data_IF_395541157667
#
_entry.id   IF_395541157667
#
_cell.length_a   1.000
_cell.length_b   1.000
_cell.length_c   1.000
_cell.angle_alpha   90.00
_cell.angle_beta   90.00
_cell.angle_gamma   90.00
#
_symmetry.space_group_name_H-M   'P 1'
#
loop_
_entity.id
_entity.type
_entity.pdbx_description
1 polymer ?
#
# COMPACT_ATOMS: atom_id res chain seq x y z
N UNK A 1 18.27 6.94 -21.85
CA UNK A 1 18.80 8.22 -21.84
C UNK A 1 17.81 9.09 -21.37
N UNK A 2 17.15 9.79 -19.80
CA UNK A 2 16.51 10.39 -20.10
C UNK A 2 16.54 11.85 -19.45
N UNK A 3 16.13 12.52 -20.46
CA UNK A 3 16.67 14.15 -20.05
C UNK A 3 16.08 14.98 -19.01
N UNK A 4 16.89 15.70 -18.08
CA UNK A 4 16.40 16.00 -16.60
C UNK A 4 16.07 17.69 -17.43
N UNK A 5 15.02 18.24 -16.68
CA UNK A 5 14.62 19.65 -16.79
C UNK A 5 14.49 19.64 -15.02
N UNK A 6 15.24 20.34 -14.48
CA UNK A 6 14.68 20.82 -12.78
C UNK A 6 14.28 21.93 -12.71
N UNK A 7 12.79 22.12 -12.75
CA UNK A 7 11.92 22.93 -11.61
C UNK A 7 10.89 22.16 -11.08
N UNK A 8 10.74 21.97 -9.69
CA UNK A 8 9.55 21.96 -8.87
C UNK A 8 8.35 21.33 -9.32
N UNK A 9 8.38 20.82 -10.09
CA UNK A 9 7.76 20.06 -10.37
C UNK A 9 6.99 18.29 -10.29
N UNK A 10 6.47 17.57 -9.33
CA UNK A 10 5.72 16.15 -9.18
C UNK A 10 6.34 15.88 -11.08
N UNK A 11 7.08 14.80 -11.52
CA UNK A 11 7.11 14.64 -12.48
C UNK A 11 6.17 13.17 -13.13
N UNK A 12 5.67 13.53 -14.10
CA UNK A 12 4.51 12.42 -14.19
C UNK A 12 5.35 11.29 -15.02
N UNK A 13 5.87 10.84 -14.65
CA UNK A 13 6.39 9.18 -15.13
C UNK A 13 5.27 8.15 -16.26
N UNK A 14 5.94 7.88 -17.03
CA UNK A 14 5.22 6.48 -18.07
C UNK A 14 5.92 5.52 -17.89
N UNK A 15 5.17 4.69 -17.18
CA UNK A 15 5.97 3.14 -16.84
C UNK A 15 5.34 2.34 -17.59
N UNK A 16 5.95 1.19 -17.62
CA UNK A 16 5.59 -0.34 -18.45
C UNK A 16 5.79 -1.18 -17.31
N UNK A 17 5.06 -1.90 -16.99
CA UNK A 17 5.05 -2.90 -16.21
C UNK A 17 4.38 -4.42 -16.56
N UNK A 18 5.05 -5.82 -16.77
CA UNK A 18 3.98 -7.05 -16.82
C UNK A 18 3.97 -7.56 -15.62
N UNK A 19 2.28 -7.71 -15.92
CA UNK A 19 1.33 -8.47 -14.59
C UNK A 19 1.35 -9.89 -15.41
N UNK A 20 1.61 -11.04 -15.12
CA UNK A 20 1.53 -12.29 -15.63
C UNK A 20 2.15 -12.19 -16.92
N UNK A 21 0.78 -12.54 -18.02
CA UNK A 21 1.03 -12.31 -19.23
C UNK A 21 0.60 -11.03 -20.29
N UNK A 22 0.13 -10.34 -19.24
CA UNK A 22 -0.39 -8.69 -19.93
C UNK A 22 0.48 -7.80 -19.31
N UNK A 23 1.30 -7.20 -20.63
CA UNK A 23 1.78 -5.67 -20.40
C UNK A 23 1.59 -4.30 -20.71
N UNK A 24 0.85 -3.84 -19.26
CA UNK A 24 0.56 -2.72 -18.64
C UNK A 24 1.29 -1.55 -18.94
N UNK A 25 0.82 -0.19 -19.70
CA UNK A 25 1.08 1.18 -19.65
C UNK A 25 0.09 1.85 -18.53
N UNK A 26 1.22 2.29 -17.85
CA UNK A 26 0.23 3.46 -16.56
C UNK A 26 1.09 4.77 -16.95
N UNK A 27 0.67 5.65 -16.38
CA UNK A 27 1.05 7.21 -16.01
C UNK A 27 0.58 7.47 -14.59
N UNK A 28 1.58 7.97 -13.84
CA UNK A 28 1.99 7.84 -12.77
C UNK A 28 2.85 9.50 -11.86
N UNK A 29 3.14 8.95 -10.73
CA UNK A 29 4.17 9.69 -10.12
C UNK A 29 4.80 8.96 -8.74
N UNK A 30 5.61 9.41 -8.00
CA UNK A 30 6.59 9.13 -7.18
C UNK A 30 5.43 9.08 -5.93
N UNK A 31 5.26 8.26 -4.66
CA UNK A 31 4.18 8.76 -3.71
C UNK A 31 4.62 9.37 -3.01
N UNK A 32 6.21 9.50 -2.74
CA UNK A 32 6.96 10.42 -1.72
C UNK A 32 8.45 10.54 -2.32
N UNK A 33 9.49 11.41 -1.76
CA UNK A 33 10.89 11.48 -2.18
C UNK A 33 11.69 10.45 -0.79
N UNK A 34 10.91 9.89 -0.24
CA UNK A 34 11.33 8.85 1.06
C UNK A 34 10.82 7.69 0.24
N UNK A 35 10.16 7.42 -0.25
CA UNK A 35 9.46 6.08 -0.88
C UNK A 35 9.42 6.24 -2.58
N UNK A 36 11.10 6.27 -2.95
CA UNK A 36 11.21 6.44 -4.42
C UNK A 36 10.57 4.92 -5.27
N UNK A 37 10.92 3.80 -4.29
CA UNK A 37 9.97 2.24 -5.13
C UNK A 37 8.90 2.09 -5.32
N UNK A 38 8.03 3.42 -4.58
CA UNK A 38 6.23 2.91 -4.38
C UNK A 38 5.58 3.72 -5.11
N UNK A 39 5.29 3.41 -6.16
CA UNK A 39 4.64 4.38 -7.26
C UNK A 39 2.88 4.40 -7.71
N UNK A 40 2.64 5.23 -7.45
CA UNK A 40 0.96 6.01 -7.53
C UNK A 40 0.68 5.78 -9.27
N UNK A 41 -0.21 4.75 -9.36
CA UNK A 41 -0.22 4.85 -11.21
C UNK A 41 -1.66 4.37 -11.40
N UNK A 42 -2.15 5.65 -12.80
CA UNK A 42 -3.10 5.03 -13.44
C UNK A 42 -3.07 4.43 -14.64
N UNK A 43 -3.59 3.39 -14.48
CA UNK A 43 -3.60 2.35 -16.02
C UNK A 43 -4.23 3.16 -17.46
N UNK A 44 -3.58 3.10 -18.40
CA UNK A 44 -3.91 3.46 -19.45
C UNK A 44 -4.38 2.48 -20.17
N UNK A 45 -6.06 2.72 -20.59
CA UNK A 45 -6.63 2.06 -21.52
C UNK A 45 -7.31 2.48 -22.73
N UNK A 46 -7.09 2.00 -23.59
CA UNK A 46 -7.24 2.15 -25.45
C UNK A 46 -8.64 2.06 -25.05
N UNK A 47 -9.61 2.77 -26.04
CA UNK A 47 -11.11 2.89 -26.84
C UNK A 47 -11.04 1.02 -27.16
N UNK A 48 -9.77 0.69 -27.46
CA UNK A 48 -10.22 -1.14 -27.95
C UNK A 48 -10.25 -2.12 -26.58
N UNK A 49 -9.41 -1.99 -25.38
CA UNK A 49 -8.95 -2.39 -24.20
C UNK A 49 -10.34 -2.25 -23.11
N UNK A 50 -10.77 -0.59 -23.18
CA UNK A 50 -12.17 -0.73 -22.87
C UNK A 50 -13.64 -1.31 -23.34
N UNK A 51 -14.04 -1.36 -24.85
CA UNK A 51 -15.02 -2.80 -24.86
C UNK A 51 -14.17 -3.68 -24.47
N UNK A 52 -13.32 -4.62 -24.84
CA UNK A 52 -12.86 -5.11 -24.06
C UNK A 52 -13.11 -6.00 -22.55
N UNK A 53 -12.86 -4.86 -22.03
CA UNK A 53 -13.51 -4.84 -20.24
C UNK A 53 -14.68 -5.17 -20.05
N UNK A 54 -15.23 -4.43 -21.16
CA UNK A 54 -16.89 -4.29 -20.41
C UNK A 54 -17.52 -5.59 -21.41
N UNK A 55 -17.30 -6.17 -22.50
CA UNK A 55 -17.64 -7.92 -22.78
C UNK A 55 -16.91 -8.55 -21.70
N UNK A 56 -15.93 -8.52 -21.33
CA UNK A 56 -15.55 -9.90 -19.96
C UNK A 56 -16.48 -9.47 -19.09
N UNK A 57 -16.74 -8.05 -18.43
CA UNK A 57 -17.54 -7.94 -17.04
C UNK A 57 -18.67 -8.77 -17.54
N UNK A 58 -19.97 -8.39 -19.10
CA UNK A 58 -20.98 -8.92 -19.66
C UNK A 58 -20.97 -10.52 -19.20
N UNK A 59 -19.73 -11.10 -19.23
CA UNK A 59 -19.77 -12.82 -19.15
C UNK A 59 -20.25 -13.22 -17.91
N UNK A 60 -20.80 -14.35 -17.49
CA UNK A 60 -21.25 -14.98 -17.05
C UNK A 60 -19.85 -15.20 -15.60
N UNK A 61 -20.47 -15.39 -14.26
CA UNK A 61 -19.48 -15.43 -13.68
C UNK A 61 -18.28 -16.37 -13.73
N UNK A 62 -18.69 -17.69 -14.23
CA UNK A 62 -17.66 -18.86 -14.31
C UNK A 62 -16.70 -18.42 -15.73
N UNK A 63 -17.21 -18.13 -16.33
CA UNK A 63 -16.13 -17.59 -17.53
C UNK A 63 -15.33 -15.98 -17.17
N UNK A 64 -15.53 -15.14 -16.41
CA UNK A 64 -15.16 -14.13 -15.89
C UNK A 64 -13.80 -14.63 -14.89
N UNK A 65 -14.13 -15.47 -13.95
CA UNK A 65 -13.24 -16.22 -13.29
C UNK A 65 -11.99 -17.00 -14.03
N UNK A 66 -12.29 -17.70 -15.32
CA UNK A 66 -11.29 -17.85 -16.51
C UNK A 66 -10.86 -16.83 -16.92
N UNK A 67 -11.21 -15.57 -17.30
CA UNK A 67 -10.38 -14.47 -17.80
C UNK A 67 -9.90 -13.67 -16.78
N UNK A 68 -9.89 -14.12 -15.33
CA UNK A 68 -9.10 -13.49 -14.67
C UNK A 68 -8.13 -13.82 -14.25
N UNK A 69 -8.46 -15.66 -14.96
CA UNK A 69 -6.68 -16.40 -14.00
C UNK A 69 -5.38 -16.06 -16.10
N UNK A 70 -6.42 -15.86 -17.13
CA UNK A 70 -5.62 -16.02 -18.11
C UNK A 70 -5.36 -14.38 -18.36
N UNK A 71 -6.09 -13.29 -18.20
CA UNK A 71 -5.94 -11.91 -18.08
C UNK A 71 -6.13 -11.22 -17.22
N UNK A 72 -5.49 -11.09 -16.20
CA UNK A 72 -5.97 -10.57 -15.19
C UNK A 72 -5.75 -8.45 -14.89
N UNK A 73 -4.77 -8.63 -15.72
CA UNK A 73 -4.45 -7.25 -16.11
C UNK A 73 -5.37 -6.62 -16.42
N UNK A 74 -6.77 -7.04 -17.15
CA UNK A 74 -8.00 -6.23 -17.50
C UNK A 74 -8.90 -5.68 -16.30
N UNK A 75 -8.51 -6.62 -15.13
CA UNK A 75 -9.73 -6.60 -14.51
C UNK A 75 -9.00 -5.39 -13.12
N UNK A 76 -7.59 -4.96 -13.19
CA UNK A 76 -6.95 -4.48 -12.47
C UNK A 76 -7.86 -3.38 -12.37
N UNK A 77 -8.13 -1.89 -11.03
CA UNK A 77 -8.63 -0.95 -11.33
C UNK A 77 -7.93 -0.02 -12.04
N UNK A 78 -8.32 1.01 -12.17
CA UNK A 78 -7.91 2.35 -13.15
C UNK A 78 -6.65 2.80 -12.45
N UNK A 79 -6.64 2.92 -10.89
CA UNK A 79 -5.34 2.97 -9.82
C UNK A 79 -4.98 2.28 -9.27
N UNK A 80 -3.71 2.28 -9.45
CA UNK A 80 -3.07 1.04 -8.80
C UNK A 80 -1.87 1.63 -7.45
N UNK A 81 -1.28 1.05 -6.71
CA UNK A 81 0.33 1.28 -6.08
C UNK A 81 1.41 -0.10 -7.22
N UNK A 82 2.11 0.42 -7.34
CA UNK A 82 3.31 -0.18 -7.99
C UNK A 82 4.04 -0.14 -6.94
N UNK A 83 4.73 -1.17 -6.23
CA UNK A 83 5.69 -1.08 -5.46
C UNK A 83 6.85 -1.91 -5.40
N UNK A 84 7.72 -1.23 -6.04
CA UNK A 84 9.43 -2.37 -6.60
C UNK A 84 9.85 -2.66 -5.77
N UNK A 85 10.46 -3.78 -6.15
CA UNK A 85 11.89 -4.47 -4.89
C UNK A 85 13.03 -3.51 -4.73
N UNK A 86 13.47 -2.80 -3.83
CA UNK A 86 14.54 -1.85 -3.70
C UNK A 86 16.09 -3.13 -3.51
N UNK A 87 17.15 -2.21 -4.56
CA UNK A 87 18.05 -3.28 -4.33
C UNK A 87 18.74 -4.10 -3.08
N UNK A 88 19.27 -5.26 -3.25
CA UNK A 88 19.28 -6.26 -2.30
C UNK A 88 18.77 -6.38 -1.15
N UNK A 89 17.34 -6.51 -1.14
CA UNK A 89 16.21 -6.43 -0.32
C UNK A 89 15.67 -7.67 -1.01
N UNK A 90 16.12 -8.93 -1.24
CA UNK A 90 15.20 -9.90 -1.51
C UNK A 90 14.07 -10.77 -0.82
N UNK A 91 14.74 -10.61 0.47
CA UNK A 91 14.40 -11.16 1.59
C UNK A 91 13.06 -10.84 2.58
N UNK A 92 13.52 -9.04 2.73
CA UNK A 92 12.17 -8.17 3.14
C UNK A 92 11.10 -8.43 1.88
N UNK A 93 11.08 -8.37 0.66
CA UNK A 93 10.41 -8.15 -0.47
C UNK A 93 9.86 -9.53 -0.46
N UNK A 94 10.24 -10.92 -0.16
CA UNK A 94 9.80 -12.33 -0.22
C UNK A 94 8.76 -12.29 1.18
N UNK A 95 9.10 -11.81 2.49
CA UNK A 95 8.83 -11.64 3.61
C UNK A 95 7.36 -10.70 3.23
N UNK A 96 7.38 -9.46 2.62
CA UNK A 96 6.17 -8.75 1.91
C UNK A 96 5.01 -9.31 1.17
N UNK A 97 5.58 -10.42 0.26
CA UNK A 97 4.92 -11.09 -0.56
C UNK A 97 4.31 -11.94 0.41
N UNK A 98 5.07 -13.05 1.31
CA UNK A 98 4.20 -14.03 2.21
C UNK A 98 3.35 -13.43 2.90
N UNK A 99 3.45 -11.94 3.85
CA UNK A 99 2.62 -11.59 4.64
C UNK A 99 1.27 -11.07 3.63
N UNK A 100 1.04 -10.73 2.33
CA UNK A 100 0.08 -10.16 1.91
C UNK A 100 -0.95 -11.52 1.61
N UNK A 101 0.03 -13.09 1.44
CA UNK A 101 -0.86 -14.06 1.52
C UNK A 101 -1.77 -14.92 2.37
N UNK A 102 -0.71 -14.29 3.68
CA UNK A 102 -1.35 -15.32 5.22
C UNK A 102 -2.39 -13.94 5.57
N UNK A 103 -3.05 -12.48 5.28
CA UNK A 103 -3.29 -11.97 5.52
C UNK A 103 -4.31 -11.39 4.60
N UNK A 104 -4.68 -12.73 3.96
CA UNK A 104 -5.59 -12.54 2.33
C UNK A 104 -7.09 -11.66 3.01
N UNK A 105 -7.25 -13.16 4.09
CA UNK A 105 -8.81 -12.07 4.62
C UNK A 105 -8.79 -10.78 5.29
N UNK A 106 -7.79 -10.05 5.45
CA UNK A 106 -7.71 -8.85 5.97
C UNK A 106 -7.43 -7.68 5.19
N UNK A 107 -7.16 -7.95 3.36
CA UNK A 107 -6.82 -7.62 2.96
C UNK A 107 -8.35 -6.33 2.22
N UNK A 108 -8.25 -5.42 1.90
CA UNK A 108 -8.52 -3.85 1.50
C UNK A 108 -9.59 -3.40 2.60
N UNK A 109 -9.30 -3.94 3.72
CA UNK A 109 -9.13 -3.16 5.01
C UNK A 109 -9.12 -2.71 6.34
N UNK A 110 -7.55 -3.90 6.32
CA UNK A 110 -6.46 -3.99 7.41
C UNK A 110 -5.00 -3.14 6.18
N UNK A 111 -5.38 -3.56 5.61
CA UNK A 111 -4.11 -3.54 4.70
C UNK A 111 -4.18 -3.52 3.24
N UNK A 112 -3.83 -3.11 2.27
CA UNK A 112 -4.23 -2.86 0.94
C UNK A 112 -4.65 -4.11 -0.20
N UNK A 113 -4.89 -4.03 -1.19
CA UNK A 113 -5.10 -5.47 -1.65
C UNK A 113 -4.33 -5.87 -2.41
N UNK A 114 -3.30 -7.17 -2.44
CA UNK A 114 -2.26 -7.34 -3.12
C UNK A 114 -3.12 -8.08 -4.58
N UNK A 115 -3.06 -7.43 -5.31
CA UNK A 115 -3.51 -8.48 -6.79
C UNK A 115 -2.41 -8.89 -7.47
N UNK A 116 -0.67 -9.28 -6.95
CA UNK A 116 -0.14 -9.93 -6.80
C UNK A 116 1.27 -9.27 -7.62
N UNK A 117 2.05 -10.26 -7.67
CA UNK A 117 3.51 -10.38 -8.72
C UNK A 117 3.83 -9.68 -10.21
N UNK A 118 4.51 -8.15 -10.21
CA UNK A 118 4.34 -7.87 -11.59
C UNK A 118 6.08 -8.13 -11.53
N UNK A 119 6.52 -7.31 -12.60
CA UNK A 119 7.83 -7.09 -13.86
C UNK A 119 7.97 -5.51 -13.68
N UNK A 120 8.70 -4.55 -13.26
CA UNK A 120 8.86 -3.29 -13.71
C UNK A 120 10.62 -2.60 -13.90
N UNK A 121 10.94 -2.75 -14.91
CA UNK A 121 12.44 -2.37 -14.99
C UNK A 121 13.70 -3.65 -14.74
N UNK A 122 12.82 -4.35 -15.14
CA UNK A 122 13.69 -5.56 -14.78
C UNK A 122 13.68 -5.97 -13.51
N UNK A 123 12.78 -5.12 -12.19
CA UNK A 123 13.15 -5.35 -11.03
C UNK A 123 11.38 -6.34 -10.58
N UNK A 124 11.21 -7.31 -9.50
CA UNK A 124 10.03 -7.46 -9.43
C UNK A 124 9.74 -6.44 -8.19
N UNK A 125 8.28 -6.30 -8.88
CA UNK A 125 7.10 -5.52 -7.62
C UNK A 125 5.73 -6.23 -7.07
N UNK A 126 5.46 -5.49 -6.21
CA UNK A 126 4.10 -5.45 -6.20
C UNK A 126 2.79 -4.70 -6.91
N UNK A 127 1.79 -5.40 -6.74
CA UNK A 127 0.66 -4.48 -7.48
C UNK A 127 0.00 -4.37 -6.32
N UNK A 128 -0.78 -3.14 -6.03
CA UNK A 128 -1.21 -3.05 -4.30
C UNK A 128 -2.84 -2.27 -4.97
N UNK A 129 -3.59 -2.45 -4.23
CA UNK A 129 -4.86 -1.46 -4.18
C UNK A 129 -4.30 -0.20 -3.75
N UNK A 130 -4.70 1.22 -4.62
CA UNK A 130 -4.66 2.19 -3.79
C UNK A 130 -5.64 2.26 -2.90
N UNK A 131 -5.45 3.04 -1.67
CA UNK A 131 -6.51 3.18 -0.83
C UNK A 131 -6.42 4.51 -0.62
N UNK A 132 -7.95 4.77 -0.65
CA UNK A 132 -8.44 6.59 -0.28
C UNK A 132 -8.36 6.47 1.54
N UNK A 133 -6.90 6.94 1.90
CA UNK A 133 -6.95 7.16 3.21
C UNK A 133 -5.83 8.70 3.19
N UNK A 134 -5.25 9.02 4.34
CA UNK A 134 -4.71 10.27 4.76
C UNK A 134 -3.61 9.85 5.32
N UNK A 135 -2.20 10.18 5.67
CA UNK A 135 -0.95 10.06 6.23
C UNK A 135 -1.70 10.99 7.90
N UNK A 136 -0.97 10.28 8.77
CA UNK A 136 -1.23 11.26 10.15
C UNK A 136 -0.95 12.49 10.05
N UNK A 137 0.09 12.72 9.41
CA UNK A 137 0.66 13.84 8.96
C UNK A 137 -0.37 14.70 8.02
N UNK A 138 -0.53 14.26 6.94
CA UNK A 138 -1.32 15.36 6.00
C UNK A 138 -2.81 15.40 6.44
N UNK A 139 -3.22 15.18 7.69
CA UNK A 139 -4.62 15.93 8.25
C UNK A 139 -4.90 17.32 8.38
N UNK A 140 -6.22 18.06 8.14
CA UNK A 140 -6.41 18.83 7.93
C UNK A 140 -6.11 20.33 9.41
N UNK A 141 -5.17 20.99 9.03
CA UNK A 141 -4.90 21.50 10.35
C UNK A 141 -6.29 21.94 11.19
N UNK A 142 -7.11 21.99 10.86
CA UNK A 142 -8.62 22.94 12.16
C UNK A 142 -9.13 21.53 12.32
N UNK A 143 -8.88 20.15 11.82
CA UNK A 143 -9.81 18.87 11.91
C UNK A 143 -8.73 17.82 12.15
N UNK A 144 -7.47 17.63 13.33
CA UNK A 144 -6.93 16.15 13.65
C UNK A 144 -7.66 15.49 14.38
N UNK A 145 -7.74 14.15 14.22
CA UNK A 145 -7.57 12.73 14.85
C UNK A 145 -7.22 13.50 16.58
N UNK A 146 -8.16 13.17 17.38
CA UNK A 146 -7.59 13.27 18.47
C UNK A 146 -6.47 11.98 18.83
N UNK A 147 -5.19 12.74 20.25
CA UNK A 147 -4.30 11.28 20.15
C UNK A 147 -4.91 10.01 20.95
N UNK A 148 -6.04 10.21 21.87
CA UNK A 148 -6.36 8.82 22.12
C UNK A 148 -7.14 8.50 21.40
N UNK A 149 -8.03 9.14 20.46
CA UNK A 149 -8.66 8.33 18.94
C UNK A 149 -7.81 7.29 18.31
N UNK A 150 -6.22 8.25 17.90
CA UNK A 150 -5.40 7.66 17.37
C UNK A 150 -4.83 6.61 18.06
N UNK A 151 -4.19 6.49 18.56
CA UNK A 151 -4.29 5.36 19.90
C UNK A 151 -5.18 3.95 19.79
N UNK A 152 -6.23 4.47 20.01
CA UNK A 152 -7.63 3.44 19.96
C UNK A 152 -7.36 2.64 18.51
N UNK A 153 -7.63 3.58 17.41
CA UNK A 153 -8.03 2.70 16.20
C UNK A 153 -6.12 2.39 15.78
N UNK A 154 -5.13 2.40 16.71
CA UNK A 154 -3.85 1.85 16.27
C UNK A 154 -4.13 0.87 16.95
N UNK A 155 -4.90 0.34 18.46
CA UNK A 155 -4.28 -0.90 18.81
C UNK A 155 -5.63 -1.88 18.63
N UNK A 156 -6.84 -1.17 17.51
CA UNK A 156 -7.95 -2.03 17.68
C UNK A 156 -7.08 -2.49 15.74
N UNK A 157 -6.14 -1.98 14.84
CA UNK A 157 -5.78 -2.94 13.77
C UNK A 157 -4.26 -3.18 14.31
N UNK A 158 -3.74 -2.92 15.17
CA UNK A 158 -2.65 -3.87 15.28
C UNK A 158 -3.25 -5.43 16.30
N UNK A 159 -4.76 -5.27 17.02
CA UNK A 159 -5.28 -6.24 17.37
C UNK A 159 -5.46 -7.50 16.86
N UNK A 160 -6.16 -6.71 15.47
CA UNK A 160 -6.82 -7.63 14.37
C UNK A 160 -5.50 -8.39 13.43
N UNK A 161 -4.13 -7.35 13.57
CA UNK A 161 -3.00 -8.20 12.96
C UNK A 161 -2.53 -9.20 13.96
N UNK A 162 -2.39 -8.85 15.35
CA UNK A 162 -2.32 -9.96 16.30
C UNK A 162 -2.73 -11.46 16.39
N UNK A 163 -4.12 -11.40 16.24
CA UNK A 163 -5.64 -12.28 15.83
C UNK A 163 -4.78 -12.96 14.91
N UNK A 164 -3.92 -13.17 14.21
CA UNK A 164 -3.19 -14.09 13.03
C UNK A 164 -1.81 -14.50 13.78
N UNK A 165 -1.51 -14.12 14.54
CA UNK A 165 0.08 -14.51 15.57
C UNK A 165 1.00 -13.64 14.89
N UNK A 166 0.68 -12.19 14.46
CA UNK A 166 1.74 -11.50 13.70
C UNK A 166 2.02 -9.73 13.95
N UNK A 167 2.64 -9.52 14.36
CA UNK A 167 3.47 -8.59 15.12
C UNK A 167 3.91 -7.27 13.73
N UNK A 168 3.43 -6.21 14.19
CA UNK A 168 4.48 -4.95 13.07
C UNK A 168 5.21 -4.58 13.32
N UNK A 169 6.86 -4.25 12.96
CA UNK A 169 7.85 -4.21 12.62
C UNK A 169 8.45 -2.98 12.55
N UNK A 170 7.63 -1.55 11.75
CA UNK A 170 7.99 -0.38 11.21
C UNK A 170 7.43 0.25 11.93
N UNK A 171 7.05 1.36 12.62
CA UNK A 171 5.39 1.83 13.56
C UNK A 171 6.11 3.30 12.98
N UNK A 172 6.21 3.83 11.99
CA UNK A 172 6.26 4.58 11.54
C UNK A 172 4.89 5.91 11.31
N UNK A 173 4.80 6.93 10.93
CA UNK A 173 3.61 7.44 10.86
C UNK A 173 3.11 7.33 9.53
N UNK A 174 4.25 6.93 8.24
CA UNK A 174 3.78 6.60 6.99
C UNK A 174 3.74 6.18 6.45
N UNK A 175 3.58 4.67 7.56
CA UNK A 175 3.13 2.91 7.37
C UNK A 175 1.48 3.30 7.70
N UNK A 176 0.88 4.45 8.24
CA UNK A 176 -0.59 4.05 8.51
C UNK A 176 -1.39 5.40 7.39
N UNK A 177 -2.39 5.17 7.05
CA UNK A 177 -3.47 5.56 5.83
C UNK A 177 -4.55 6.03 7.30
N UNK A 178 -5.37 6.62 7.42
CA UNK A 178 -6.47 6.97 8.27
C UNK A 178 -7.50 7.37 7.19
N UNK A 179 -8.16 6.07 7.26
CA UNK A 179 -9.47 5.96 6.22
C UNK A 179 -10.66 5.80 7.39
N UNK A 180 -11.43 7.11 7.39
CA UNK A 180 -12.82 6.88 8.12
C UNK A 180 -12.41 6.61 9.62
N UNK A 181 -13.08 5.79 10.16
CA UNK A 181 -13.01 5.55 11.73
C UNK A 181 -12.04 4.14 11.76
N UNK A 182 -10.96 3.84 11.18
CA UNK A 182 -9.81 2.72 11.01
C UNK A 182 -8.22 3.09 10.24
N UNK A 183 -7.58 2.50 10.48
CA UNK A 183 -6.39 2.41 9.93
C UNK A 183 -5.70 1.25 9.44
N UNK A 184 -5.75 1.73 7.71
CA UNK A 184 -4.86 0.64 7.43
C UNK A 184 -3.47 0.79 7.55
N UNK A 185 -2.63 -0.43 7.39
CA UNK A 185 -1.79 -0.84 8.08
C UNK A 185 -0.76 -0.76 6.05
N UNK A 186 0.22 -0.06 6.01
CA UNK A 186 1.37 -0.03 4.83
C UNK A 186 1.97 -0.89 4.74
N UNK A 187 3.04 -0.57 3.49
CA UNK A 187 4.36 -1.70 4.23
C UNK A 187 4.78 -2.96 5.00
N UNK A 188 4.14 -4.01 4.25
CA UNK A 188 4.18 -5.22 5.64
C UNK A 188 5.60 -6.03 5.25
N UNK A 189 7.02 -5.20 4.79
CA UNK A 189 7.99 -5.77 5.06
C UNK A 189 8.80 -6.40 6.09
N UNK A 190 8.02 -5.84 7.05
CA UNK A 190 8.99 -5.77 8.67
C UNK A 190 8.27 -6.90 9.68
N UNK A 191 6.69 -7.55 9.01
CA UNK A 191 5.74 -7.89 9.53
C UNK A 191 6.49 -9.59 10.37
N UNK A 192 6.13 -9.99 11.20
CA UNK A 192 6.98 -11.09 11.88
C UNK A 192 6.11 -12.10 12.32
N UNK A 193 6.17 -13.37 12.43
CA UNK A 193 5.58 -14.01 13.70
C UNK A 193 6.03 -13.95 14.92
N UNK A 194 4.52 -13.88 15.86
CA UNK A 194 5.24 -14.26 17.51
C UNK A 194 6.15 -15.17 17.60
N UNK A 195 7.00 -15.02 18.58
CA UNK A 195 7.86 -16.68 18.76
C UNK A 195 7.42 -16.86 20.17
N UNK A 196 6.96 -16.33 21.18
CA UNK A 196 6.38 -16.63 22.34
C UNK A 196 5.24 -15.68 22.96
N UNK A 197 4.31 -16.62 23.65
CA UNK A 197 3.19 -16.11 24.50
C UNK A 197 3.45 -14.70 25.13
N UNK A 198 2.48 -13.37 24.67
CA UNK A 198 3.10 -12.34 25.15
C UNK A 198 3.57 -11.22 24.16
N UNK A 199 4.20 -11.81 22.81
CA UNK A 199 5.26 -10.95 22.48
C UNK A 199 3.66 -10.07 21.63
N UNK A 200 2.85 -10.42 21.02
CA UNK A 200 1.89 -9.79 20.41
C UNK A 200 1.81 -8.03 21.02
N UNK A 201 1.05 -8.52 22.37
CA UNK A 201 0.31 -7.66 23.35
C UNK A 201 1.70 -6.65 24.02
N UNK A 202 2.69 -7.10 24.01
CA UNK A 202 4.56 -6.00 24.10
C UNK A 202 4.11 -5.40 22.85
N UNK A 203 4.29 -6.25 21.58
CA UNK A 203 4.57 -5.15 20.46
C UNK A 203 3.32 -4.15 20.31
N UNK A 204 2.35 -4.56 20.59
CA UNK A 204 0.95 -3.44 20.07
C UNK A 204 1.36 -2.65 21.06
N UNK A 205 1.60 -2.11 22.47
CA UNK A 205 1.32 -1.80 22.98
C UNK A 205 2.66 -0.70 22.79
N UNK A 206 4.07 -1.36 22.80
CA UNK A 206 5.24 -0.79 22.22
C UNK A 206 5.06 0.19 21.08
N UNK A 207 4.79 -0.10 20.08
CA UNK A 207 4.48 0.47 18.80
C UNK A 207 3.09 1.63 18.55
N UNK A 208 1.86 1.31 19.51
CA UNK A 208 1.20 2.53 20.03
C UNK A 208 2.08 3.59 20.70
N UNK A 209 2.82 3.34 21.76
CA UNK A 209 3.10 4.44 22.44
C UNK A 209 4.02 5.07 21.51
N UNK A 210 5.40 4.16 20.64
CA UNK A 210 6.30 4.86 19.75
C UNK A 210 5.51 5.65 18.74
N UNK A 211 4.02 5.42 18.29
CA UNK A 211 3.39 6.02 17.16
C UNK A 211 3.00 7.20 17.55
N UNK A 212 2.24 7.24 19.46
CA UNK A 212 1.18 8.11 20.04
C UNK A 212 2.45 9.67 20.04
N UNK A 213 3.40 9.05 20.19
CA UNK A 213 4.59 9.78 20.81
C UNK A 213 5.41 11.45 19.74
N UNK A 214 5.12 10.52 18.60
CA UNK A 214 5.64 10.70 16.56
C UNK A 214 4.61 11.36 16.66
N UNK A 215 3.22 10.66 16.75
CA UNK A 215 2.09 11.93 15.98
C UNK A 215 1.72 12.93 17.31
N UNK A 216 1.70 13.14 18.73
CA UNK A 216 1.70 13.94 19.25
C UNK A 216 3.12 14.95 18.99
N UNK A 217 4.05 14.77 18.42
CA UNK A 217 4.97 15.46 18.38
C UNK A 217 5.02 16.38 17.32
N UNK A 218 4.17 15.49 15.87
CA UNK A 218 3.61 16.27 14.73
C UNK A 218 2.48 17.45 15.00
N UNK A 219 1.50 16.98 15.78
CA UNK A 219 0.47 17.87 16.63
C UNK A 219 1.06 19.18 17.02
N UNK A 220 2.20 19.13 17.55
CA UNK A 220 2.10 20.28 18.05
C UNK A 220 3.31 21.32 17.43
N UNK A 221 3.70 20.75 16.53
CA UNK A 221 4.94 21.12 15.83
C UNK A 221 4.49 22.11 14.15
N UNK A 222 2.99 20.92 14.17
CA UNK A 222 2.00 21.48 12.76
C UNK A 222 1.96 22.98 11.98
N UNK A 223 2.01 23.62 13.56
CA UNK A 223 1.53 25.12 13.30
C UNK A 223 2.82 26.10 13.42
N UNK A 224 4.17 25.29 13.70
CA UNK A 224 5.18 26.33 12.61
C UNK A 224 5.35 26.69 11.69
N UNK A 225 5.30 27.40 10.81
CA UNK A 225 6.01 28.11 9.52
C UNK A 225 7.04 27.51 9.16
N UNK A 226 7.34 27.00 8.37
CA UNK A 226 8.83 26.25 7.99
C UNK A 226 9.26 27.55 6.94
#
# INVERSE_FOLDING_TARGET
MAEEYDQGDLRLISVRFRFKANTLSAIGRYTDAEHPNVLRLTIVRSAFHRAIIRILLALPYTLQNLARALVPGYFLPSRIILKKMKPDWDDEFDNEVCMYEQLRPAQGYLIPICYGLAWCDGKRALILSEVEGIAPFEQPIDTPLDVPEFCRRLRVAYGELGAYGLMYGDPKLDNYLLVDNRIVIVDLETVEEAKEEGDVEFVIESNVEFARDRYRSYLKNRHMPW
#
